data_IF_745939753795
#
_entry.id   IF_745939753795
#
_cell.length_a   1.000
_cell.length_b   1.000
_cell.length_c   1.000
_cell.angle_alpha   90.00
_cell.angle_beta   90.00
_cell.angle_gamma   90.00
#
_symmetry.space_group_name_H-M   'P 1'
#
loop_
_entity.id
_entity.type
_entity.pdbx_description
1 polymer ?
#
# COMPACT_ATOMS: atom_id res chain seq x y z
N UNK A 1 36.24 -1.53 -12.28
CA UNK A 1 36.16 -3.04 -12.21
C UNK A 1 34.18 -2.58 -11.49
N UNK A 2 33.64 -2.60 -12.11
CA UNK A 2 31.89 -2.35 -11.92
C UNK A 2 31.49 -3.57 -11.04
N UNK A 3 31.22 -3.41 -9.36
CA UNK A 3 30.60 -4.09 -9.15
C UNK A 3 29.07 -4.75 -9.43
N UNK A 4 28.69 -4.69 -10.62
CA UNK A 4 27.15 -5.15 -11.16
C UNK A 4 27.06 -6.86 -9.93
N UNK A 5 27.01 -6.65 -9.01
CA UNK A 5 26.66 -8.25 -8.43
C UNK A 5 24.90 -8.41 -8.73
N UNK A 6 24.70 -9.24 -9.94
CA UNK A 6 23.33 -9.59 -10.62
C UNK A 6 22.63 -10.17 -9.27
N UNK A 7 22.58 -10.03 -8.26
CA UNK A 7 21.80 -11.34 -7.59
C UNK A 7 21.16 -11.03 -6.84
N UNK A 8 20.28 -10.18 -7.16
CA UNK A 8 18.47 -10.14 -6.27
C UNK A 8 18.04 -9.25 -6.91
N UNK A 9 17.16 -9.75 -8.66
CA UNK A 9 16.46 -9.19 -9.55
C UNK A 9 15.23 -10.61 -8.75
N UNK A 10 14.34 -9.99 -7.93
CA UNK A 10 12.86 -10.60 -7.86
C UNK A 10 11.48 -10.00 -7.82
N UNK A 11 10.78 -11.34 -8.29
CA UNK A 11 9.46 -10.56 -8.83
C UNK A 11 8.28 -11.40 -8.15
N UNK A 12 7.43 -10.81 -7.33
CA UNK A 12 6.66 -10.85 -6.63
C UNK A 12 5.15 -10.26 -7.05
N UNK A 13 4.02 -11.16 -6.67
CA UNK A 13 2.75 -10.72 -7.32
C UNK A 13 2.14 -10.97 -5.77
N UNK A 14 0.89 -9.70 -5.70
CA UNK A 14 -0.06 -10.11 -4.68
C UNK A 14 -1.51 -10.30 -5.34
N UNK A 15 -1.79 -11.57 -4.71
CA UNK A 15 -3.04 -12.44 -5.43
C UNK A 15 -4.47 -12.11 -4.74
N UNK A 16 -5.38 -11.56 -4.88
CA UNK A 16 -6.79 -11.49 -3.79
C UNK A 16 -7.71 -12.22 -4.97
N UNK A 17 -8.08 -12.76 -4.34
CA UNK A 17 -9.27 -14.45 -5.46
C UNK A 17 -8.68 -14.80 -5.93
N UNK A 18 -7.91 -14.95 -6.30
CA UNK A 18 -6.78 -16.19 -7.24
C UNK A 18 -6.45 -15.23 -8.47
N UNK A 19 -6.91 -14.15 -8.66
CA UNK A 19 -6.21 -13.03 -9.72
C UNK A 19 -4.93 -12.47 -8.91
N UNK A 20 -3.96 -12.70 -10.16
CA UNK A 20 -2.92 -11.22 -9.25
C UNK A 20 -3.34 -9.61 -9.43
N UNK A 21 -3.06 -8.74 -8.65
CA UNK A 21 -3.98 -7.25 -8.81
C UNK A 21 -2.43 -6.54 -8.73
N UNK A 22 -1.01 -7.03 -7.78
CA UNK A 22 -0.40 -6.09 -8.05
C UNK A 22 0.97 -7.32 -8.08
N UNK A 23 1.87 -6.43 -8.86
CA UNK A 23 3.39 -6.55 -8.98
C UNK A 23 4.22 -5.61 -8.60
N UNK A 24 5.22 -6.02 -8.06
CA UNK A 24 6.67 -5.59 -7.80
C UNK A 24 7.96 -6.48 -7.91
N UNK A 25 8.75 -5.53 -9.31
CA UNK A 25 9.87 -6.38 -9.56
C UNK A 25 11.16 -5.61 -8.56
N UNK A 26 11.80 -6.47 -7.62
CA UNK A 26 12.97 -5.83 -7.28
C UNK A 26 14.25 -5.97 -8.26
N UNK A 27 14.61 -4.94 -8.37
CA UNK A 27 15.88 -4.23 -9.61
C UNK A 27 17.57 -3.96 -9.48
N UNK A 28 18.14 -4.24 -10.26
CA UNK A 28 19.17 -3.48 -9.76
C UNK A 28 19.24 -1.63 -9.28
N UNK A 29 17.73 -1.04 -9.96
CA UNK A 29 18.11 0.67 -10.19
C UNK A 29 16.21 0.78 -8.76
N UNK A 30 15.75 0.27 -8.70
CA UNK A 30 15.13 0.10 -7.30
C UNK A 30 13.53 -1.25 -7.36
N UNK A 31 12.46 -0.69 -7.22
CA UNK A 31 11.96 -1.50 -6.99
C UNK A 31 10.49 -0.80 -8.43
N UNK A 32 10.19 -1.75 -9.23
CA UNK A 32 9.35 -1.32 -10.09
C UNK A 32 8.03 -1.82 -9.86
N UNK A 33 6.67 -1.31 -9.70
CA UNK A 33 5.44 -1.89 -9.13
C UNK A 33 4.47 -1.34 -9.93
N UNK A 34 3.51 -1.88 -10.09
CA UNK A 34 1.98 -1.69 -10.51
C UNK A 34 0.96 -2.62 -10.56
N UNK A 35 -0.43 -1.90 -10.82
CA UNK A 35 -1.66 -2.87 -10.82
C UNK A 35 -1.65 -3.55 -11.95
N UNK A 36 -2.25 -4.63 -11.67
CA UNK A 36 -2.07 -5.53 -13.34
C UNK A 36 -4.08 -5.73 -13.42
N UNK A 37 -4.24 -5.05 -14.57
CA UNK A 37 -6.04 -5.44 -15.38
C UNK A 37 -5.79 -6.32 -16.25
N UNK A 38 -6.43 -7.20 -15.38
CA UNK A 38 -7.03 -8.61 -16.25
C UNK A 38 -8.51 -8.40 -16.67
N UNK A 39 -8.79 -7.63 -17.38
CA UNK A 39 -10.44 -7.64 -17.78
C UNK A 39 -10.60 -8.12 -17.90
N UNK A 40 -11.82 -8.27 -17.26
CA UNK A 40 -12.79 -9.25 -17.83
C UNK A 40 -13.41 -9.37 -19.25
N UNK A 41 -12.84 -10.66 -19.75
CA UNK A 41 -12.71 -11.15 -21.17
C UNK A 41 -13.95 -10.66 -21.98
N UNK A 42 -13.72 -9.81 -22.84
CA UNK A 42 -14.39 -9.75 -24.20
C UNK A 42 -15.48 -10.34 -24.17
N UNK A 43 -16.39 -10.20 -23.42
CA UNK A 43 -18.33 -9.91 -23.83
C UNK A 43 -18.85 -9.26 -25.16
N UNK A 44 -18.69 -10.02 -26.04
CA UNK A 44 -19.08 -9.90 -27.12
C UNK A 44 -19.19 -8.53 -27.66
N UNK A 45 -19.01 -8.10 -28.99
CA UNK A 45 -19.38 -6.94 -29.99
C UNK A 45 -18.30 -6.00 -29.34
N UNK A 46 -17.16 -5.50 -29.90
CA UNK A 46 -16.61 -4.30 -30.69
C UNK A 46 -15.41 -4.77 -30.93
N UNK A 47 -15.15 -4.81 -32.37
CA UNK A 47 -13.98 -4.71 -33.36
C UNK A 47 -13.52 -3.69 -33.77
N UNK A 48 -12.97 -3.24 -33.04
CA UNK A 48 -12.38 -1.63 -33.59
C UNK A 48 -11.40 -1.26 -32.96
N UNK A 49 -10.15 -0.97 -33.26
CA UNK A 49 -9.10 0.06 -33.30
C UNK A 49 -8.23 -0.05 -31.99
N UNK A 50 -6.64 -0.08 -32.56
CA UNK A 50 -5.71 -0.24 -31.33
C UNK A 50 -5.58 -0.78 -30.40
N UNK A 51 -4.57 -2.04 -31.13
CA UNK A 51 -4.11 -3.20 -29.78
C UNK A 51 -2.96 -2.51 -29.05
N UNK A 52 -3.30 -1.37 -28.10
CA UNK A 52 -2.64 -1.36 -26.90
C UNK A 52 -3.07 -1.88 -25.56
N UNK A 53 -2.98 -3.04 -25.62
CA UNK A 53 -3.63 -3.66 -24.16
C UNK A 53 -2.47 -3.77 -23.35
N UNK A 54 -2.47 -2.42 -22.65
CA UNK A 54 -1.91 -2.23 -21.48
C UNK A 54 -2.21 -2.89 -20.19
N UNK A 55 -2.44 -4.61 -20.21
CA UNK A 55 -2.55 -5.05 -18.84
C UNK A 55 -1.49 -4.71 -17.61
N UNK A 56 -1.20 -3.51 -17.50
CA UNK A 56 -0.28 -3.00 -16.47
C UNK A 56 -0.72 -1.38 -16.22
N UNK A 57 -1.24 -1.40 -15.02
CA UNK A 57 -1.62 0.40 -14.83
C UNK A 57 -1.18 1.14 -13.45
N UNK A 58 -0.70 2.58 -13.30
CA UNK A 58 -0.27 3.03 -12.04
C UNK A 58 1.33 2.52 -11.87
N UNK A 59 1.99 2.25 -13.25
CA UNK A 59 3.85 2.21 -12.83
C UNK A 59 3.99 2.91 -12.24
N UNK A 60 4.95 2.75 -11.05
CA UNK A 60 5.89 3.06 -10.54
C UNK A 60 7.34 2.71 -10.35
N UNK A 61 8.56 3.55 -10.34
CA UNK A 61 9.68 3.10 -10.10
C UNK A 61 10.00 3.36 -8.57
N UNK A 62 10.22 2.60 -7.27
CA UNK A 62 10.43 2.96 -6.35
C UNK A 62 12.14 3.35 -6.13
N UNK A 63 12.80 4.24 -5.60
CA UNK A 63 14.12 4.46 -5.27
C UNK A 63 14.80 4.08 -4.44
N UNK A 64 15.66 3.26 -4.33
CA UNK A 64 16.53 2.90 -3.12
C UNK A 64 17.02 3.85 -2.05
N UNK A 65 16.53 5.26 -2.66
CA UNK A 65 16.62 6.72 -1.46
C UNK A 65 16.06 6.58 -0.67
N UNK A 66 14.35 6.36 -0.82
CA UNK A 66 13.75 6.46 0.13
C UNK A 66 13.66 5.22 1.18
N UNK A 67 14.42 4.72 1.23
CA UNK A 67 14.57 3.46 2.32
C UNK A 67 15.67 3.63 3.20
N UNK A 68 16.42 4.74 3.52
CA UNK A 68 16.97 5.25 4.27
C UNK A 68 17.34 6.95 4.57
N UNK A 69 16.29 7.69 4.07
CA UNK A 69 15.83 8.72 4.27
C UNK A 69 16.98 10.03 3.70
N UNK A 70 16.96 9.27 2.16
CA UNK A 70 17.48 9.84 1.21
C UNK A 70 19.59 10.17 1.30
N UNK A 71 19.63 9.16 2.33
CA UNK A 71 21.64 9.68 3.03
C UNK A 71 22.32 8.59 1.95
N UNK A 72 21.71 7.54 1.64
CA UNK A 72 22.77 6.35 0.79
C UNK A 72 21.40 5.52 -0.01
N UNK A 73 21.65 5.08 -0.74
CA UNK A 73 21.01 4.26 -1.70
C UNK A 73 21.03 2.70 -1.47
N UNK A 74 20.19 2.19 -0.49
CA UNK A 74 20.51 0.96 0.36
C UNK A 74 19.30 -0.28 -0.52
N UNK A 75 19.94 -0.86 -1.06
CA UNK A 75 19.38 -2.31 -1.74
C UNK A 75 19.09 -3.61 -0.94
N UNK A 76 17.27 -3.35 -0.90
CA UNK A 76 17.21 -4.77 -0.28
C UNK A 76 18.00 -6.14 -0.90
N UNK A 77 17.88 -7.01 0.05
CA UNK A 77 17.84 -8.25 0.12
C UNK A 77 17.07 -9.16 -0.18
N UNK A 78 15.55 -9.01 0.09
CA UNK A 78 14.67 -9.54 -0.39
C UNK A 78 13.27 -8.82 -0.28
N UNK A 79 12.23 -9.08 -0.68
CA UNK A 79 11.27 -8.35 -0.97
C UNK A 79 9.97 -9.49 -1.14
N UNK A 80 8.64 -9.02 -0.19
CA UNK A 80 7.42 -8.96 -0.68
C UNK A 80 6.21 -7.89 -0.73
N UNK A 81 5.35 -8.37 -1.12
CA UNK A 81 4.37 -7.76 -1.52
C UNK A 81 2.71 -8.11 -0.96
N UNK A 82 2.23 -6.80 -0.19
CA UNK A 82 1.01 -7.47 0.02
C UNK A 82 -0.43 -6.45 -0.28
N UNK A 83 -1.44 -6.60 -0.13
CA UNK A 83 -2.52 -5.66 -0.90
C UNK A 83 -2.29 -3.85 -0.51
N UNK A 84 -1.30 -3.24 0.21
CA UNK A 84 -1.04 -1.96 0.47
C UNK A 84 0.67 -1.18 0.76
N UNK A 85 1.56 -2.59 1.48
CA UNK A 85 2.90 -2.58 1.76
C UNK A 85 3.44 -3.60 0.98
N UNK A 86 4.78 -3.31 0.79
CA UNK A 86 6.05 -3.61 0.59
C UNK A 86 6.96 -3.93 1.85
N UNK A 87 7.02 -5.21 1.92
CA UNK A 87 7.99 -6.10 3.13
C UNK A 87 9.35 -5.78 2.62
N UNK A 88 10.59 -5.54 2.91
CA UNK A 88 11.86 -4.86 2.39
C UNK A 88 12.57 -5.47 3.28
N UNK A 89 13.25 -6.83 3.24
CA UNK A 89 14.53 -6.86 4.16
C UNK A 89 15.97 -6.50 3.42
N UNK A 90 16.31 -5.43 4.96
CA UNK A 90 17.76 -4.98 4.55
C UNK A 90 18.66 -4.83 5.85
N UNK A 91 19.69 -5.72 5.53
CA UNK A 91 20.22 -6.09 6.45
C UNK A 91 19.68 -7.49 7.46
N UNK A 92 19.47 -7.01 8.52
CA UNK A 92 18.93 -7.97 9.74
C UNK A 92 17.06 -7.55 9.82
N UNK A 93 17.04 -6.40 9.15
CA UNK A 93 15.60 -5.81 9.77
C UNK A 93 14.78 -6.17 8.65
N UNK A 94 12.85 -5.92 8.59
CA UNK A 94 11.88 -5.94 7.56
C UNK A 94 11.62 -4.87 7.80
N UNK A 95 11.63 -3.64 6.97
CA UNK A 95 11.21 -2.40 6.87
C UNK A 95 9.40 -2.52 5.72
N UNK A 96 8.87 -2.21 6.36
CA UNK A 96 7.31 -2.08 5.96
C UNK A 96 7.02 -0.43 5.48
N UNK A 97 7.00 -0.50 3.87
CA UNK A 97 6.69 0.67 3.54
C UNK A 97 5.35 0.72 2.67
N UNK A 98 4.68 1.82 3.06
CA UNK A 98 3.28 1.76 1.99
C UNK A 98 3.73 2.03 0.23
N UNK A 99 2.76 1.29 -0.42
CA UNK A 99 3.42 1.08 -1.99
C UNK A 99 2.71 2.79 -2.30
N UNK A 100 1.53 2.91 -2.00
CA UNK A 100 0.93 4.06 -2.62
C UNK A 100 1.52 5.75 -2.02
N UNK A 101 1.83 5.55 -0.69
CA UNK A 101 2.55 6.67 -0.36
C UNK A 101 3.86 6.60 -0.24
N UNK A 102 4.94 5.90 -0.37
CA UNK A 102 6.15 5.38 -0.39
C UNK A 102 6.62 5.78 0.99
N UNK A 103 5.88 5.46 1.99
CA UNK A 103 6.27 6.00 3.12
C UNK A 103 6.74 4.92 4.18
N UNK A 104 7.64 5.29 4.89
CA UNK A 104 7.97 3.90 5.77
C UNK A 104 7.01 3.99 6.93
N UNK A 105 6.30 2.72 7.37
CA UNK A 105 5.43 2.40 8.19
C UNK A 105 5.80 2.13 9.41
N UNK A 106 6.87 0.58 9.35
CA UNK A 106 7.11 0.24 10.30
C UNK A 106 8.69 -0.48 10.04
N UNK A 107 9.58 -0.54 10.80
CA UNK A 107 10.79 -1.22 11.04
C UNK A 107 10.85 -2.26 11.81
N UNK A 108 10.78 -3.55 11.31
CA UNK A 108 10.58 -5.04 12.67
C UNK A 108 12.26 -5.60 12.69
N UNK A 109 12.36 -5.48 13.99
CA UNK A 109 13.75 -5.84 14.15
C UNK A 109 14.03 -7.80 14.36
N UNK A 110 14.61 -8.74 13.91
CA UNK A 110 14.53 -9.90 14.40
C UNK A 110 15.99 -10.01 15.22
N UNK A 111 15.64 -10.27 16.67
CA UNK A 111 16.58 -10.50 17.92
C UNK A 111 16.91 -11.93 17.74
N UNK A 112 18.24 -12.12 17.04
CA UNK A 112 18.76 -13.26 16.66
C UNK A 112 19.29 -13.09 18.02
N UNK A 113 18.71 -14.35 19.33
CA UNK A 113 19.77 -14.67 20.59
C UNK A 113 21.18 -15.16 20.11
N UNK A 114 22.03 -14.38 20.79
CA UNK A 114 23.68 -14.81 20.63
C UNK A 114 24.26 -15.97 20.54
N UNK A 115 23.23 -17.07 20.63
CA UNK A 115 23.43 -18.10 21.08
C UNK A 115 23.42 -18.92 20.11
N UNK A 116 23.14 -18.64 18.65
CA UNK A 116 23.01 -19.00 17.15
C UNK A 116 23.90 -18.48 16.31
N UNK A 117 25.24 -19.27 15.58
CA UNK A 117 26.17 -18.51 14.70
C UNK A 117 25.53 -18.39 13.13
N UNK A 118 23.89 -18.00 13.77
CA UNK A 118 22.64 -17.88 12.83
C UNK A 118 22.95 -16.21 11.52
N UNK A 119 23.51 -16.72 10.60
CA UNK A 119 23.59 -15.65 9.51
C UNK A 119 22.27 -14.94 9.65
N UNK A 120 22.14 -14.03 9.70
CA UNK A 120 20.73 -13.27 9.91
C UNK A 120 19.46 -13.63 8.78
N UNK A 121 18.04 -12.90 9.45
CA UNK A 121 17.08 -13.40 8.18
C UNK A 121 17.68 -13.21 6.32
N UNK A 122 17.35 -14.45 6.18
CA UNK A 122 18.16 -14.22 4.43
C UNK A 122 17.19 -13.98 3.55
N UNK A 123 16.01 -13.90 3.67
CA UNK A 123 14.90 -13.64 2.68
C UNK A 123 13.61 -13.35 3.11
N UNK A 124 12.18 -12.94 2.24
CA UNK A 124 11.40 -13.24 2.28
C UNK A 124 10.68 -14.07 1.67
N UNK A 125 9.00 -13.75 2.32
CA UNK A 125 8.33 -15.14 1.35
C UNK A 125 6.81 -14.66 1.56
N UNK A 126 6.21 -14.86 0.58
CA UNK A 126 4.73 -14.43 0.82
C UNK A 126 3.78 -15.98 0.57
N UNK A 127 2.86 -16.62 1.22
CA UNK A 127 1.98 -17.42 0.73
C UNK A 127 0.84 -16.95 0.40
N UNK A 128 0.46 -16.99 -0.85
CA UNK A 128 -0.68 -16.10 -1.93
C UNK A 128 -1.88 -16.90 -1.22
N UNK A 129 -1.96 -17.60 -0.89
CA UNK A 129 -3.34 -18.81 -0.90
C UNK A 129 -3.39 -18.29 0.98
N UNK A 130 -2.96 -18.50 1.49
CA UNK A 130 -2.83 -17.97 2.90
C UNK A 130 -3.29 -16.42 3.16
N UNK A 131 -2.62 -15.19 2.42
CA UNK A 131 -2.27 -14.31 2.37
C UNK A 131 -1.38 -13.76 3.79
N UNK A 132 -0.05 -15.14 3.91
CA UNK A 132 0.91 -14.99 5.14
C UNK A 132 2.02 -14.33 4.47
N UNK A 133 2.87 -14.19 5.30
CA UNK A 133 4.27 -13.51 4.88
C UNK A 133 5.27 -14.32 5.96
N UNK A 134 6.45 -14.66 5.23
CA UNK A 134 7.47 -15.17 6.43
C UNK A 134 8.52 -15.17 5.70
N UNK A 135 9.65 -14.77 7.09
CA UNK A 135 10.88 -13.99 6.58
C UNK A 135 12.09 -15.82 7.62
N UNK A 136 12.68 -15.66 6.81
CA UNK A 136 13.61 -17.33 7.13
C UNK A 136 14.74 -16.58 7.11
N UNK A 137 15.24 -17.41 7.94
CA UNK A 137 17.11 -17.84 7.83
C UNK A 137 17.48 -19.43 7.68
N UNK A 138 18.71 -19.77 7.86
CA UNK A 138 19.04 -21.38 7.73
C UNK A 138 18.77 -22.39 8.08
N UNK A 139 18.05 -22.01 9.21
CA UNK A 139 17.57 -23.13 10.61
C UNK A 139 15.96 -22.95 10.72
N UNK A 140 15.37 -21.67 10.66
CA UNK A 140 13.93 -21.34 11.16
C UNK A 140 13.45 -20.37 10.50
N UNK A 141 11.96 -20.78 10.43
CA UNK A 141 11.08 -19.55 9.77
C UNK A 141 10.07 -19.26 10.48
N UNK A 142 10.55 -17.48 10.51
CA UNK A 142 9.53 -16.75 11.58
C UNK A 142 8.26 -16.36 10.32
N UNK A 143 6.89 -16.39 11.09
CA UNK A 143 6.22 -15.96 10.37
C UNK A 143 5.96 -14.25 10.63
N UNK A 144 5.57 -13.30 10.04
CA UNK A 144 5.19 -11.99 9.73
C UNK A 144 3.41 -11.99 9.56
N UNK A 145 3.00 -11.35 10.69
CA UNK A 145 1.69 -10.99 10.91
C UNK A 145 1.44 -9.47 10.26
N UNK A 146 0.44 -9.70 9.68
CA UNK A 146 0.15 -8.27 9.06
C UNK A 146 -1.16 -8.33 9.71
N UNK A 147 -1.26 -7.16 10.67
CA UNK A 147 -2.84 -6.89 11.46
C UNK A 147 -3.04 -5.20 10.90
N UNK A 148 -4.48 -5.83 9.98
CA UNK A 148 -4.92 -4.32 10.14
C UNK A 148 -5.05 -3.37 8.84
N UNK A 149 -4.08 -4.14 7.70
CA UNK A 149 -3.04 -2.97 6.55
C UNK A 149 -3.71 -2.07 6.54
N UNK A 150 -5.24 -2.47 6.52
CA UNK A 150 -6.21 -1.06 5.36
C UNK A 150 -6.65 0.09 6.12
N UNK A 151 -6.59 -0.02 7.25
CA UNK A 151 -7.46 0.77 8.40
C UNK A 151 -6.73 2.16 8.51
N UNK A 152 -5.89 2.47 8.19
CA UNK A 152 -5.49 3.82 7.46
C UNK A 152 -5.50 4.35 6.52
N UNK A 153 -5.76 3.58 5.36
CA UNK A 153 -5.33 3.80 3.78
C UNK A 153 -6.71 4.41 3.17
N UNK A 154 -7.37 5.04 3.96
CA UNK A 154 -8.44 6.25 3.50
C UNK A 154 -7.98 7.21 3.83
N UNK A 155 -6.99 7.90 4.55
CA UNK A 155 -6.28 8.95 5.31
C UNK A 155 -5.44 9.16 4.43
N UNK A 156 -4.34 7.88 3.91
CA UNK A 156 -3.52 8.08 2.73
C UNK A 156 -3.91 8.58 1.68
N UNK A 157 -5.13 7.76 0.80
CA UNK A 157 -5.71 8.21 -0.25
C UNK A 157 -6.36 9.72 -0.26
N UNK A 158 -6.82 10.07 0.93
CA UNK A 158 -7.36 11.43 1.49
C UNK A 158 -6.59 12.45 0.92
N UNK A 159 -4.57 12.59 1.53
CA UNK A 159 -3.95 13.47 1.57
C UNK A 159 -3.50 13.25 0.39
N UNK A 160 -3.88 12.25 -0.38
CA UNK A 160 -3.40 12.37 -2.03
C UNK A 160 -4.75 13.14 -3.06
N UNK A 161 -5.37 12.98 -2.59
CA UNK A 161 -7.22 13.68 -3.46
C UNK A 161 -7.31 12.52 -3.85
N UNK A 162 -7.59 11.50 -4.06
CA UNK A 162 -8.20 10.43 -4.58
C UNK A 162 -9.26 9.95 -3.59
N UNK A 163 -10.50 11.31 -3.76
CA UNK A 163 -11.49 10.69 -2.80
C UNK A 163 -12.39 9.36 -3.16
N UNK A 164 -12.04 9.32 -4.31
CA UNK A 164 -13.11 8.09 -4.77
C UNK A 164 -12.31 6.67 -3.96
N UNK A 165 -11.16 6.33 -4.15
CA UNK A 165 -10.00 5.69 -3.91
C UNK A 165 -10.35 5.42 -1.90
N UNK A 166 -10.29 6.99 -1.48
CA UNK A 166 -10.22 6.94 -0.09
C UNK A 166 -11.84 6.20 0.72
N UNK A 167 -12.77 6.85 -0.57
CA UNK A 167 -14.20 6.50 0.04
C UNK A 167 -14.41 4.92 0.34
N UNK A 168 -13.80 4.00 -1.06
CA UNK A 168 -13.97 2.73 -1.19
C UNK A 168 -13.12 1.97 -0.03
N UNK A 169 -12.16 2.78 1.03
CA UNK A 169 -11.33 1.96 1.57
C UNK A 169 -12.14 2.58 3.00
N UNK A 170 -13.24 3.08 3.45
CA UNK A 170 -13.88 3.87 4.51
C UNK A 170 -14.32 2.60 5.03
N UNK A 171 -14.22 2.42 6.38
CA UNK A 171 -15.19 1.08 6.89
C UNK A 171 -16.28 1.52 7.53
N UNK A 172 -16.30 3.35 8.81
CA UNK A 172 -16.88 3.76 9.05
C UNK A 172 -18.06 4.84 8.80
N UNK A 173 -19.02 5.15 9.19
CA UNK A 173 -19.36 6.45 8.89
C UNK A 173 -19.25 7.47 9.39
N UNK A 174 -18.08 7.96 10.18
CA UNK A 174 -17.30 9.12 10.52
C UNK A 174 -16.01 8.89 9.84
N UNK A 175 -15.63 7.99 9.41
CA UNK A 175 -14.32 7.91 8.07
C UNK A 175 -15.03 8.61 6.54
N UNK A 176 -16.28 8.03 6.35
CA UNK A 176 -16.90 8.68 4.98
C UNK A 176 -17.31 10.50 5.21
N UNK A 177 -17.42 10.85 6.25
CA UNK A 177 -18.35 11.63 6.49
C UNK A 177 -16.71 12.71 6.25
N UNK A 178 -15.47 12.58 7.29
CA UNK A 178 -14.22 13.11 7.15
C UNK A 178 -13.70 13.53 5.71
N UNK A 179 -14.25 12.17 5.03
CA UNK A 179 -13.67 12.31 3.12
C UNK A 179 -14.43 13.20 2.61
N UNK A 180 -15.88 13.29 2.89
CA UNK A 180 -16.74 14.02 2.10
C UNK A 180 -16.90 15.65 2.37
N UNK A 181 -16.28 15.76 3.90
CA UNK A 181 -16.04 17.43 4.58
C UNK A 181 -15.18 17.81 3.85
N UNK A 182 -13.51 17.19 3.66
CA UNK A 182 -12.68 17.35 3.07
C UNK A 182 -12.92 17.53 0.93
N UNK A 183 -14.09 16.92 0.66
CA UNK A 183 -13.91 16.96 -0.59
C UNK A 183 -15.25 18.20 -0.81
N UNK A 184 -15.58 18.43 0.12
CA UNK A 184 -16.60 19.99 -0.22
C UNK A 184 -15.78 20.59 0.00
N UNK A 185 -14.92 20.79 1.23
CA UNK A 185 -13.69 21.63 1.29
C UNK A 185 -12.94 22.53 -0.04
N UNK A 186 -12.55 21.14 -0.56
CA UNK A 186 -11.93 21.47 -1.95
C UNK A 186 -12.62 22.05 -2.93
N UNK A 187 -14.07 21.42 -3.20
CA UNK A 187 -14.76 22.22 -4.17
C UNK A 187 -15.01 23.41 -3.90
N UNK A 188 -15.39 23.82 -2.51
CA UNK A 188 -15.50 25.08 -1.99
C UNK A 188 -14.42 25.97 -2.17
N UNK A 189 -13.28 25.60 -2.20
CA UNK A 189 -12.18 26.49 -2.69
C UNK A 189 -12.19 26.56 -3.89
N UNK A 190 -12.42 25.62 -4.73
CA UNK A 190 -12.44 25.53 -6.43
C UNK A 190 -13.59 26.85 -7.04
N UNK A 191 -14.06 27.33 -5.67
CA UNK A 191 -15.68 27.98 -6.19
C UNK A 191 -16.42 27.08 -7.00
N UNK A 192 -17.13 25.83 -6.47
CA UNK A 192 -17.69 25.19 -7.45
C UNK A 192 -18.63 24.97 -6.14
N UNK A 193 -19.11 25.96 -5.74
CA UNK A 193 -19.99 25.90 -4.84
C UNK A 193 -21.35 24.67 -4.35
N UNK A 194 -22.20 24.58 -5.65
CA UNK A 194 -23.28 23.72 -5.75
C UNK A 194 -22.74 22.06 -5.99
N UNK A 195 -21.85 21.59 -6.26
CA UNK A 195 -20.76 20.64 -5.51
C UNK A 195 -20.34 20.44 -4.69
N UNK A 196 -19.78 21.48 -3.63
CA UNK A 196 -19.69 21.65 -2.24
C UNK A 196 -21.08 21.30 -1.77
N UNK A 197 -21.57 22.19 -1.95
CA UNK A 197 -23.44 21.63 -1.41
C UNK A 197 -23.87 20.59 -0.82
N UNK A 198 -23.42 19.70 -2.17
CA UNK A 198 -23.61 18.23 -2.62
C UNK A 198 -23.07 17.28 -1.71
N UNK A 199 -21.76 17.82 -1.75
CA UNK A 199 -21.21 16.75 -0.54
C UNK A 199 -21.28 17.07 1.06
N UNK A 200 -21.35 18.87 1.51
CA UNK A 200 -21.62 19.15 2.58
C UNK A 200 -23.00 18.20 3.23
N UNK A 201 -23.82 18.23 2.10
CA UNK A 201 -25.54 17.26 2.49
C UNK A 201 -25.51 15.77 2.54
N UNK A 202 -24.26 15.19 2.19
CA UNK A 202 -23.76 13.82 2.78
C UNK A 202 -23.08 13.31 3.85
N UNK A 203 -22.41 14.41 4.48
CA UNK A 203 -21.86 14.23 5.95
C UNK A 203 -23.28 13.94 7.12
N UNK A 204 -23.16 13.30 7.65
CA UNK A 204 -24.78 12.89 8.53
C UNK A 204 -23.98 12.74 10.01
N UNK A 205 -23.18 12.11 10.48
CA UNK A 205 -22.73 11.40 11.64
C UNK A 205 -21.68 12.21 12.53
N UNK A 206 -20.93 13.90 11.80
CA UNK A 206 -20.64 14.57 12.40
C UNK A 206 -21.46 15.33 13.14
N UNK A 207 -22.74 15.87 12.00
CA UNK A 207 -23.65 16.27 12.68
C UNK A 207 -24.15 15.86 13.89
N UNK A 208 -24.67 14.58 13.93
CA UNK A 208 -25.04 13.88 15.12
C UNK A 208 -24.44 13.98 16.47
N UNK A 209 -22.67 13.71 16.28
CA UNK A 209 -22.20 13.75 17.63
C UNK A 209 -22.03 15.30 18.13
N UNK A 210 -21.97 16.30 16.93
CA UNK A 210 -21.99 17.57 17.61
C UNK A 210 -23.53 17.62 18.46
N UNK A 211 -24.56 17.18 18.26
CA UNK A 211 -25.65 17.59 18.84
C UNK A 211 -25.40 16.45 19.95
N UNK A 212 -25.04 15.31 19.93
CA UNK A 212 -25.02 14.94 21.36
C UNK A 212 -24.81 15.37 22.18
N UNK A 213 -23.14 15.85 22.20
CA UNK A 213 -22.48 16.83 22.99
C UNK A 213 -23.20 17.92 23.47
N UNK A 214 -23.73 18.59 23.07
CA UNK A 214 -24.78 19.71 23.26
C UNK A 214 -25.10 19.67 24.29
N UNK A 215 -26.08 18.23 23.97
CA UNK A 215 -27.72 17.98 25.21
C UNK A 215 -26.76 17.11 26.49
N UNK A 216 -25.50 16.43 26.41
CA UNK A 216 -24.70 15.86 27.44
C UNK A 216 -24.37 17.07 28.94
N UNK A 217 -24.05 18.66 28.38
CA UNK A 217 -23.83 19.72 29.25
C UNK A 217 -24.45 20.08 29.99
N UNK A 218 -25.92 19.88 29.80
CA UNK A 218 -26.77 20.78 30.40
C UNK A 218 -27.53 19.20 31.59
N UNK A 219 -27.04 18.76 32.37
CA UNK A 219 -26.76 17.33 33.72
C UNK A 219 -26.54 17.91 34.96
#
# INVERSE_FOLDING_TARGET
MYPFCLSCSELHFFIKQKRAVHFAWLSGVGIYHGDLNFGASHSFMDSSQDGDENFVENKALLSYLKLSDGIEAVQPSSLAVSEFHFLLLIGNKVKVMNRISEQIIEELHFDLTSESASKGIIGLCSDASAGLFYAYDQNSIFQVSVNDEGRDMWKVYLDMKEYAAALANCRDGLQRDQVYLAQAEAAFSSKDFLRAASFFAKVYCLVASHIVSINGDLG
#
